data_IF_668540400609
#
_entry.id   IF_668540400609
#
_cell.length_a   1.000
_cell.length_b   1.000
_cell.length_c   1.000
_cell.angle_alpha   90.00
_cell.angle_beta   90.00
_cell.angle_gamma   90.00
#
_symmetry.space_group_name_H-M   'P 1'
#
loop_
_entity.id
_entity.type
_entity.pdbx_description
1 polymer ?
#
# COMPACT_ATOMS: atom_id res chain seq x y z
N UNK A 1 -12.45 -6.64 9.15
CA UNK A 1 -12.58 -5.06 8.14
C UNK A 1 -13.41 -4.20 9.05
N UNK A 2 -12.23 -2.92 9.50
CA UNK A 2 -12.77 -1.76 10.17
C UNK A 2 -13.34 -0.76 8.97
N UNK A 3 -14.56 -0.78 8.73
CA UNK A 3 -15.39 -0.50 6.95
C UNK A 3 -14.97 1.07 7.32
N UNK A 4 -14.54 1.80 8.13
CA UNK A 4 -14.39 3.45 8.19
C UNK A 4 -13.46 3.69 8.02
N UNK A 5 -12.13 2.70 7.68
CA UNK A 5 -10.88 2.96 7.33
C UNK A 5 -10.91 3.14 5.71
N UNK A 6 -11.56 2.43 5.20
CA UNK A 6 -11.70 2.52 4.00
C UNK A 6 -11.26 4.01 3.60
N UNK A 7 -10.54 4.25 1.95
CA UNK A 7 -10.34 5.31 1.63
C UNK A 7 -11.06 4.89 0.06
N UNK A 8 -10.35 4.27 -0.03
CA UNK A 8 -10.35 4.18 -2.02
C UNK A 8 -11.28 2.49 -2.34
N UNK A 9 -12.07 1.83 -2.92
CA UNK A 9 -12.67 0.95 -3.63
C UNK A 9 -12.58 0.68 -5.06
N UNK A 10 -11.14 -0.23 -5.63
CA UNK A 10 -11.10 -0.87 -6.65
C UNK A 10 -12.03 -2.24 -6.75
N UNK A 11 -12.07 -2.44 -8.11
CA UNK A 11 -12.50 -3.64 -8.77
C UNK A 11 -12.39 -5.32 -8.12
N UNK A 12 -10.68 -5.40 -7.47
CA UNK A 12 -10.71 -6.60 -6.44
C UNK A 12 -9.76 -6.25 -5.72
N UNK A 13 -9.58 -4.88 -5.36
CA UNK A 13 -8.38 -4.50 -4.22
C UNK A 13 -9.07 -3.41 -3.65
N UNK A 14 -8.79 -2.83 -2.50
CA UNK A 14 -9.16 -1.70 -1.53
C UNK A 14 -8.14 -0.78 -0.93
N UNK A 15 -8.04 0.33 -0.97
CA UNK A 15 -7.09 1.08 0.00
C UNK A 15 -7.74 1.32 1.48
N UNK A 16 -6.83 1.32 2.12
CA UNK A 16 -7.14 1.52 3.85
C UNK A 16 -6.59 1.97 4.64
N UNK A 17 -6.79 2.38 5.56
CA UNK A 17 -5.45 3.07 6.90
C UNK A 17 -5.85 1.84 7.81
N UNK A 18 -4.61 1.34 8.51
CA UNK A 18 -3.85 0.61 9.32
C UNK A 18 -4.34 0.68 10.74
N UNK A 19 -5.25 -0.36 11.37
CA UNK A 19 -6.80 -0.72 12.27
C UNK A 19 -6.06 -0.11 13.59
N UNK A 20 -4.48 0.07 14.01
CA UNK A 20 -4.02 0.24 14.97
C UNK A 20 -3.06 1.64 15.09
N UNK A 21 -1.74 1.74 14.98
CA UNK A 21 -1.08 2.48 14.55
C UNK A 21 -0.17 2.42 13.10
N UNK A 22 -0.44 3.64 12.98
CA UNK A 22 0.20 3.77 11.41
C UNK A 22 2.38 4.27 11.76
N UNK A 23 3.13 3.56 11.20
CA UNK A 23 4.28 3.85 11.05
C UNK A 23 4.64 5.06 10.92
N UNK A 24 3.78 6.10 10.05
CA UNK A 24 4.36 7.25 9.46
C UNK A 24 3.26 7.88 9.10
N UNK A 25 3.38 9.09 8.74
CA UNK A 25 2.21 9.97 8.48
C UNK A 25 2.12 9.64 7.14
N UNK A 26 0.47 9.34 6.29
CA UNK A 26 -0.22 8.76 5.20
C UNK A 26 0.22 7.31 5.14
N UNK A 27 0.76 6.48 6.63
CA UNK A 27 0.65 5.41 6.13
C UNK A 27 -0.76 4.71 6.18
N UNK A 28 -0.81 3.42 4.51
CA UNK A 28 -1.96 3.20 4.10
C UNK A 28 -1.47 1.85 3.66
N UNK A 29 -2.53 0.93 3.46
CA UNK A 29 -2.62 -0.48 2.71
C UNK A 29 -3.49 -0.45 1.80
N UNK A 30 -2.88 -1.48 0.39
CA UNK A 30 -3.64 -1.52 -0.46
C UNK A 30 -3.28 -3.04 -0.32
N UNK A 31 -4.84 -3.38 -0.70
CA UNK A 31 -5.28 -5.21 0.01
C UNK A 31 -5.71 -5.56 -0.74
N UNK A 32 -5.74 -6.55 -1.42
CA UNK A 32 -6.59 -7.49 -2.07
C UNK A 32 -7.37 -8.03 -1.48
N UNK A 33 -8.90 -7.94 -2.52
CA UNK A 33 -10.28 -8.83 -1.95
C UNK A 33 -9.76 -10.59 -1.81
N UNK A 34 -9.29 -11.30 -2.39
CA UNK A 34 -8.65 -12.34 -2.22
C UNK A 34 -7.59 -12.93 -1.60
N UNK A 35 -8.20 -13.90 -0.51
CA UNK A 35 -7.23 -14.46 0.60
C UNK A 35 -5.98 -15.45 -0.25
N UNK A 36 -5.11 -14.85 -0.26
CA UNK A 36 -3.88 -14.94 -0.64
C UNK A 36 -3.04 -15.18 0.58
N UNK A 37 -1.61 -15.74 0.73
CA UNK A 37 -0.91 -15.97 1.20
C UNK A 37 0.31 -14.83 0.81
N UNK A 38 0.30 -14.63 -0.46
CA UNK A 38 1.77 -13.73 -0.92
C UNK A 38 1.39 -13.06 -2.33
N UNK A 39 1.46 -11.88 -3.10
CA UNK A 39 1.60 -11.62 -3.73
C UNK A 39 2.07 -11.85 -5.12
N UNK A 40 2.57 -12.67 -5.05
CA UNK A 40 3.04 -14.10 -5.92
C UNK A 40 2.28 -14.93 -6.38
N UNK A 41 0.92 -14.87 -5.35
CA UNK A 41 -0.01 -16.01 -5.85
C UNK A 41 -1.14 -15.19 -6.30
N UNK A 42 -0.73 -13.91 -6.35
CA UNK A 42 -2.23 -12.66 -6.82
C UNK A 42 -2.44 -13.17 -8.86
N UNK A 43 -3.34 -13.31 -8.90
CA UNK A 43 -3.59 -13.29 -10.49
C UNK A 43 -3.45 -12.00 -11.18
N UNK A 44 -2.81 -11.66 -12.53
CA UNK A 44 -2.09 -10.91 -12.83
C UNK A 44 -3.05 -9.53 -12.94
N UNK A 45 -4.30 -9.68 -12.91
CA UNK A 45 -5.25 -8.46 -13.08
C UNK A 45 -5.34 -8.23 -11.12
N UNK A 46 -5.08 -8.60 -10.55
CA UNK A 46 -5.20 -8.08 -9.12
C UNK A 46 -3.53 -7.41 -9.01
N UNK A 47 -2.96 -7.87 -9.52
CA UNK A 47 -1.77 -7.30 -9.33
C UNK A 47 -1.84 -5.98 -9.77
N UNK A 48 -1.88 -6.32 -11.10
CA UNK A 48 -1.79 -4.79 -12.24
C UNK A 48 -2.80 -3.54 -11.13
N UNK A 49 -3.80 -4.15 -10.72
CA UNK A 49 -4.41 -3.51 -10.04
C UNK A 49 -3.94 -2.24 -8.47
N UNK A 50 -2.95 -3.48 -8.39
CA UNK A 50 -2.57 -3.10 -6.75
C UNK A 50 -1.09 -1.63 -7.64
N UNK A 51 -1.11 -2.53 -8.85
CA UNK A 51 0.19 -1.62 -9.41
C UNK A 51 -0.60 -0.07 -9.93
N UNK A 52 -1.44 0.12 -10.04
CA UNK A 52 -2.52 1.09 -10.24
C UNK A 52 -2.28 2.63 -9.54
N UNK A 53 -2.52 1.66 -8.07
CA UNK A 53 -2.60 2.02 -6.25
C UNK A 53 -0.94 2.79 -6.23
N UNK A 54 0.14 1.86 -6.52
CA UNK A 54 0.93 1.94 -6.34
C UNK A 54 1.54 3.40 -6.80
N UNK A 55 1.19 3.36 -8.55
CA UNK A 55 1.60 4.79 -9.33
C UNK A 55 0.93 6.16 -8.53
N UNK A 56 -0.25 5.94 -8.40
CA UNK A 56 -0.81 6.75 -7.72
C UNK A 56 -0.67 7.17 -6.56
N UNK A 57 -0.37 6.85 -5.76
CA UNK A 57 0.19 7.32 -4.41
C UNK A 57 1.74 7.76 -4.23
N UNK A 58 2.37 6.98 -5.19
CA UNK A 58 4.01 7.97 -5.32
C UNK A 58 3.58 8.77 -6.09
N UNK A 59 3.24 8.92 -6.99
CA UNK A 59 2.83 10.57 -7.52
C UNK A 59 2.25 11.38 -6.54
N UNK A 60 1.45 11.22 -5.94
CA UNK A 60 0.80 11.94 -4.91
C UNK A 60 1.63 12.32 -3.73
N UNK A 61 2.59 11.63 -3.25
CA UNK A 61 3.39 11.86 -2.01
C UNK A 61 4.84 12.39 -2.50
N UNK A 62 5.20 12.01 -4.36
CA UNK A 62 6.17 13.21 -5.22
C UNK A 62 5.84 14.82 -4.87
N UNK A 63 4.79 15.33 -5.58
CA UNK A 63 3.73 16.08 -5.49
C UNK A 63 3.97 16.86 -3.84
N UNK A 64 3.88 16.35 -3.06
CA UNK A 64 4.27 16.46 -1.61
C UNK A 64 5.27 16.58 -1.29
N UNK A 65 6.25 16.73 -1.91
CA UNK A 65 8.04 16.49 -2.22
C UNK A 65 8.24 14.95 -1.07
N UNK A 66 7.85 14.06 -1.18
CA UNK A 66 7.93 13.22 -0.04
C UNK A 66 8.14 12.19 -0.76
N UNK A 67 9.04 10.70 -0.38
CA UNK A 67 9.15 9.36 -1.09
C UNK A 67 8.48 8.22 -0.45
N UNK A 68 7.94 7.06 -1.17
CA UNK A 68 7.09 6.79 -0.85
C UNK A 68 8.33 5.15 -1.10
N UNK A 69 7.69 3.75 0.08
CA UNK A 69 8.55 2.60 0.39
C UNK A 69 7.04 1.62 0.22
N UNK A 70 7.13 0.96 -0.48
CA UNK A 70 6.24 -0.23 -0.47
C UNK A 70 6.29 -1.43 -0.17
N UNK A 71 6.28 -1.88 1.11
CA UNK A 71 6.61 -3.63 1.67
C UNK A 71 5.79 -4.28 1.56
N UNK A 72 5.73 -5.51 1.28
CA UNK A 72 4.88 -6.47 1.98
C UNK A 72 5.54 -7.55 2.88
N UNK A 73 4.36 -8.15 3.69
CA UNK A 73 5.52 -9.19 4.62
C UNK A 73 4.13 -10.38 4.18
N UNK A 74 4.76 -11.37 3.36
CA UNK A 74 4.25 -13.03 3.56
C UNK A 74 4.24 -13.38 4.10
N UNK A 75 3.60 -14.03 5.08
CA UNK A 75 3.65 -14.65 6.72
C UNK A 75 3.13 -15.91 6.33
N UNK A 76 3.63 -16.96 6.48
CA UNK A 76 2.63 -18.33 6.13
C UNK A 76 1.12 -18.51 7.31
N UNK A 77 1.01 -17.53 7.72
CA UNK A 77 -0.22 -18.04 8.51
C UNK A 77 -0.76 -16.16 8.83
N UNK A 78 -0.77 -15.56 8.41
CA UNK A 78 -1.57 -13.37 8.59
C UNK A 78 -1.30 -12.92 7.18
N UNK A 79 -2.59 -12.89 6.88
CA UNK A 79 -3.31 -11.90 5.65
C UNK A 79 -2.37 -11.42 5.43
N UNK A 80 -1.57 -11.10 3.97
CA UNK A 80 -0.37 -10.79 3.28
C UNK A 80 -1.09 -9.24 3.22
N UNK A 81 -0.73 -8.28 4.19
CA UNK A 81 -0.55 -6.14 3.86
C UNK A 81 0.48 -6.07 3.08
N UNK A 82 0.26 -5.22 2.04
CA UNK A 82 1.45 -4.17 1.68
C UNK A 82 1.28 -3.10 1.99
N UNK A 83 2.26 -3.35 2.83
CA UNK A 83 2.48 -1.71 4.10
C UNK A 83 3.40 -1.25 3.43
N UNK A 84 3.11 0.37 3.48
CA UNK A 84 3.71 1.05 2.57
C UNK A 84 4.42 1.97 4.10
N UNK A 85 5.93 2.03 4.14
CA UNK A 85 6.63 2.22 5.52
C UNK A 85 7.47 3.53 4.60
N UNK A 86 7.64 4.44 5.62
CA UNK A 86 8.59 5.86 5.24
C UNK A 86 8.35 6.51 4.02
N UNK A 87 7.35 7.41 4.84
CA UNK A 87 7.24 8.65 3.97
C UNK A 87 9.08 9.15 4.24
N UNK A 88 9.80 8.84 3.59
CA UNK A 88 10.98 9.32 3.67
C UNK A 88 10.73 11.16 2.95
N UNK A 89 11.60 12.52 4.08
CA UNK A 89 11.73 13.43 3.59
C UNK A 89 12.99 13.48 2.49
N UNK A 90 12.94 14.06 0.99
CA UNK A 90 13.25 13.90 0.07
C UNK A 90 14.83 14.47 0.84
N UNK A 91 15.50 13.38 0.74
CA UNK A 91 17.34 14.54 1.21
C UNK A 91 17.59 15.54 0.05
N UNK A 92 17.55 16.36 -0.36
CA UNK A 92 18.33 17.55 -1.28
C UNK A 92 19.36 17.12 -1.55
N UNK A 93 19.92 15.98 -2.10
CA UNK A 93 20.53 15.39 -3.11
C UNK A 93 21.31 16.37 -3.70
N UNK A 94 22.56 17.43 -3.60
CA UNK A 94 23.17 18.06 -4.99
C UNK A 94 23.90 17.13 -5.56
N UNK A 95 23.17 16.80 -6.84
CA UNK A 95 23.76 16.85 -8.12
C UNK A 95 22.87 15.78 -9.37
#
# INVERSE_FOLDING_TARGET
MKKHLIIAIGIRTYLCLPAHQSLTDGHCLVVPQAHVAAGTLLDEDVWLEVQVFRKGLTRMFEDMGKDTVFMETAVAFRHPSAHVPGVRPRSQGNR
#
